data_IF_388041987313
#
_entry.id   IF_388041987313
#
_cell.length_a   1.000
_cell.length_b   1.000
_cell.length_c   1.000
_cell.angle_alpha   90.00
_cell.angle_beta   90.00
_cell.angle_gamma   90.00
#
_symmetry.space_group_name_H-M   'P 1'
#
loop_
_entity.id
_entity.type
_entity.pdbx_description
1 polymer ?
#
# COMPACT_ATOMS: atom_id res chain seq x y z
N UNK A 1 2.95 -17.16 -14.02
CA UNK A 1 4.59 -17.16 -14.11
C UNK A 1 5.08 -16.40 -13.33
N UNK A 2 6.50 -16.62 -13.23
CA UNK A 2 7.03 -15.63 -12.04
C UNK A 2 7.70 -14.00 -12.87
N UNK A 3 7.50 -14.06 -14.41
CA UNK A 3 8.34 -13.22 -15.23
C UNK A 3 6.59 -12.47 -15.94
N UNK A 4 6.79 -11.28 -15.35
CA UNK A 4 6.13 -10.09 -15.70
C UNK A 4 5.83 -9.39 -17.02
N UNK A 5 6.67 -9.09 -17.76
CA UNK A 5 7.27 -8.82 -18.96
C UNK A 5 8.92 -8.95 -19.42
N UNK A 6 9.13 -9.15 -20.87
CA UNK A 6 10.00 -9.18 -21.22
C UNK A 6 10.54 -8.09 -22.79
N UNK A 7 11.50 -7.23 -22.29
CA UNK A 7 11.85 -6.09 -23.52
C UNK A 7 12.82 -6.31 -23.74
N UNK A 8 13.15 -6.84 -24.99
CA UNK A 8 14.46 -6.27 -26.13
C UNK A 8 14.51 -4.57 -26.04
N UNK A 9 15.92 -4.70 -25.94
CA UNK A 9 16.45 -3.39 -25.64
C UNK A 9 17.79 -3.50 -27.12
N UNK A 10 17.76 -3.19 -28.41
CA UNK A 10 18.83 -3.07 -29.29
C UNK A 10 19.83 -2.05 -28.87
N UNK A 11 20.72 -2.06 -29.79
CA UNK A 11 22.47 -1.90 -29.32
C UNK A 11 21.47 -0.39 -29.67
N UNK A 12 21.26 0.45 -30.48
CA UNK A 12 21.13 1.65 -31.63
C UNK A 12 19.62 1.84 -29.94
N UNK A 13 18.80 1.34 -29.65
CA UNK A 13 17.99 1.86 -28.40
C UNK A 13 18.22 2.38 -27.49
N UNK A 14 19.76 1.37 -27.21
CA UNK A 14 20.57 1.62 -25.68
C UNK A 14 21.41 3.19 -25.83
N UNK A 15 22.02 2.96 -26.86
CA UNK A 15 22.67 4.50 -26.66
C UNK A 15 21.86 5.39 -27.20
N UNK A 16 20.28 5.70 -27.99
CA UNK A 16 19.68 6.75 -28.14
C UNK A 16 19.46 6.95 -26.26
N UNK A 17 18.81 5.67 -25.67
CA UNK A 17 18.64 6.08 -24.58
C UNK A 17 19.31 6.87 -23.65
N UNK A 18 20.57 5.97 -23.28
CA UNK A 18 21.93 6.47 -22.82
C UNK A 18 22.16 7.89 -23.42
N UNK A 19 22.26 8.04 -24.42
CA UNK A 19 22.72 9.51 -24.78
C UNK A 19 21.25 10.81 -24.52
N UNK A 20 20.74 10.00 -24.29
CA UNK A 20 18.74 10.87 -23.86
C UNK A 20 18.88 11.23 -22.51
N UNK A 21 19.62 10.44 -21.36
CA UNK A 21 19.55 10.21 -20.25
C UNK A 21 20.99 11.63 -19.75
N UNK A 22 21.62 11.35 -20.46
CA UNK A 22 23.39 12.04 -20.13
C UNK A 22 23.39 13.14 -20.92
N UNK A 23 22.31 13.88 -21.42
CA UNK A 23 22.92 14.91 -22.21
C UNK A 23 23.19 15.92 -21.44
N UNK A 24 23.20 16.39 -20.05
CA UNK A 24 23.79 17.47 -19.59
C UNK A 24 25.19 17.00 -18.82
N UNK A 25 25.55 15.57 -18.96
CA UNK A 25 26.99 15.57 -18.74
C UNK A 25 27.81 15.76 -19.82
N UNK A 26 28.37 16.83 -20.14
CA UNK A 26 29.68 17.06 -20.76
C UNK A 26 30.85 15.77 -21.16
N UNK A 27 30.94 15.43 -19.86
CA UNK A 27 32.07 13.95 -20.13
C UNK A 27 31.86 12.95 -20.75
N UNK A 28 30.35 12.45 -20.34
CA UNK A 28 30.05 10.91 -21.09
C UNK A 28 29.70 11.58 -22.29
N UNK A 29 29.16 12.46 -22.71
CA UNK A 29 28.94 13.21 -24.06
C UNK A 29 29.80 13.24 -25.05
N UNK A 30 31.62 13.84 -24.28
CA UNK A 30 32.20 13.86 -24.74
C UNK A 30 33.33 12.54 -25.31
N UNK A 31 33.25 11.60 -24.20
CA UNK A 31 33.54 9.76 -24.27
C UNK A 31 32.34 9.26 -25.69
N UNK A 32 31.47 9.31 -25.71
CA UNK A 32 30.32 8.91 -26.50
C UNK A 32 31.01 9.02 -28.07
N UNK A 33 31.55 10.50 -28.28
CA UNK A 33 32.05 11.09 -29.79
C UNK A 33 33.48 10.82 -30.04
N UNK A 34 34.47 10.31 -28.92
CA UNK A 34 35.87 10.05 -29.37
C UNK A 34 35.64 8.58 -29.58
N UNK A 35 34.61 7.34 -28.65
CA UNK A 35 34.92 6.27 -29.44
C UNK A 35 34.04 5.95 -30.78
N UNK A 36 33.24 7.30 -31.58
CA UNK A 36 33.14 7.09 -32.51
C UNK A 36 32.16 5.62 -33.19
N UNK A 37 32.15 5.11 -32.61
CA UNK A 37 30.90 3.50 -32.52
C UNK A 37 30.25 3.40 -31.16
N UNK A 38 29.41 2.46 -31.58
CA UNK A 38 28.61 1.91 -30.71
C UNK A 38 28.79 1.55 -29.79
N UNK A 39 29.39 1.86 -28.21
CA UNK A 39 29.61 0.64 -27.37
C UNK A 39 29.19 -0.13 -26.45
N UNK A 40 27.54 0.05 -26.68
CA UNK A 40 26.90 -0.50 -25.79
C UNK A 40 26.57 -1.92 -26.71
N UNK A 41 25.85 -2.76 -25.86
CA UNK A 41 25.08 -4.20 -26.30
C UNK A 41 23.69 -4.09 -25.71
N UNK A 42 23.45 -5.01 -26.88
CA UNK A 42 21.85 -5.20 -26.54
C UNK A 42 21.47 -6.37 -25.49
N UNK A 43 20.57 -5.52 -24.73
CA UNK A 43 19.75 -6.01 -23.64
C UNK A 43 18.46 -6.65 -23.35
N UNK A 44 17.98 -7.50 -22.78
CA UNK A 44 16.85 -8.35 -22.32
C UNK A 44 16.54 -8.18 -20.81
N UNK A 45 15.37 -7.01 -20.85
CA UNK A 45 15.09 -6.81 -19.56
C UNK A 45 13.59 -7.32 -19.20
N UNK A 46 13.97 -7.94 -18.22
CA UNK A 46 12.95 -9.21 -17.72
C UNK A 46 12.78 -8.59 -16.18
N UNK A 47 11.28 -8.52 -16.20
CA UNK A 47 10.49 -8.19 -15.31
C UNK A 47 9.67 -8.82 -14.48
N UNK A 48 10.13 -9.35 -13.24
CA UNK A 48 9.43 -10.02 -12.35
C UNK A 48 8.01 -9.51 -11.61
N UNK A 49 6.88 -10.75 -11.51
CA UNK A 49 5.93 -10.30 -11.02
C UNK A 49 5.89 -9.71 -9.46
N UNK A 50 6.95 -10.41 -8.78
CA UNK A 50 7.54 -10.48 -7.59
C UNK A 50 8.54 -9.86 -7.08
N UNK A 51 8.83 -8.99 -6.10
CA UNK A 51 10.53 -8.41 -5.84
C UNK A 51 11.44 -9.48 -5.47
N UNK A 52 10.83 -10.61 -5.04
CA UNK A 52 11.45 -12.01 -4.30
C UNK A 52 11.94 -13.09 -5.25
N UNK A 53 11.47 -13.15 -6.49
CA UNK A 53 11.48 -13.72 -7.64
C UNK A 53 12.97 -13.34 -8.52
N UNK A 54 13.33 -11.98 -7.99
CA UNK A 54 14.48 -11.30 -8.80
C UNK A 54 15.96 -12.43 -8.85
N UNK A 55 16.10 -12.92 -7.85
CA UNK A 55 16.91 -13.38 -7.06
C UNK A 55 17.22 -15.16 -8.08
N UNK A 56 16.25 -15.45 -7.97
CA UNK A 56 16.00 -16.87 -8.44
C UNK A 56 15.49 -16.90 -10.27
N UNK A 57 15.37 -16.00 -10.68
CA UNK A 57 15.38 -15.35 -12.23
C UNK A 57 16.52 -14.98 -12.58
N UNK A 58 17.63 -14.70 -11.59
CA UNK A 58 18.50 -14.05 -12.39
C UNK A 58 19.29 -15.19 -12.43
N UNK A 59 19.26 -16.34 -11.62
CA UNK A 59 19.98 -17.28 -11.65
C UNK A 59 19.69 -18.48 -12.51
N UNK A 60 18.56 -18.95 -12.74
CA UNK A 60 17.64 -19.52 -13.89
C UNK A 60 17.92 -19.10 -14.60
N UNK A 61 18.11 -18.30 -15.15
CA UNK A 61 18.57 -17.31 -16.50
C UNK A 61 19.94 -17.27 -16.68
N UNK A 62 21.01 -17.29 -15.67
CA UNK A 62 22.71 -17.19 -15.72
C UNK A 62 23.03 -18.43 -15.81
N UNK A 63 22.16 -19.53 -15.42
CA UNK A 63 22.87 -20.89 -15.32
C UNK A 63 22.21 -21.45 -16.53
N UNK A 64 21.26 -21.29 -17.38
CA UNK A 64 20.71 -22.01 -18.18
C UNK A 64 20.94 -21.10 -19.85
N UNK A 65 21.56 -20.17 -19.48
CA UNK A 65 22.01 -19.62 -21.22
C UNK A 65 23.51 -18.86 -20.66
N UNK A 66 23.81 -19.51 -20.12
CA UNK A 66 25.47 -18.78 -19.58
C UNK A 66 26.34 -18.55 -20.89
N UNK A 67 25.98 -19.42 -21.60
CA UNK A 67 27.04 -19.51 -23.13
C UNK A 67 26.28 -17.82 -23.97
N UNK A 68 25.15 -18.16 -23.72
CA UNK A 68 24.75 -16.76 -24.68
C UNK A 68 24.63 -15.29 -24.27
N UNK A 69 24.72 -15.53 -22.61
CA UNK A 69 24.60 -14.04 -22.22
C UNK A 69 26.01 -13.28 -21.39
N UNK A 70 26.61 -11.97 -21.93
CA UNK A 70 28.01 -11.83 -21.63
C UNK A 70 28.14 -11.38 -20.35
N UNK A 71 26.49 -10.37 -19.61
CA UNK A 71 26.27 -9.78 -18.23
C UNK A 71 25.08 -10.02 -17.87
N UNK A 72 24.89 -10.08 -16.62
CA UNK A 72 24.01 -10.16 -15.76
C UNK A 72 23.72 -8.92 -14.90
N UNK A 73 22.72 -8.35 -15.39
CA UNK A 73 23.27 -6.90 -14.38
C UNK A 73 22.47 -6.78 -12.98
N UNK A 74 22.01 -8.30 -12.46
CA UNK A 74 21.44 -8.55 -11.26
C UNK A 74 22.75 -8.42 -9.69
N UNK A 75 23.53 -9.09 -10.13
CA UNK A 75 24.60 -9.37 -9.30
C UNK A 75 25.42 -7.42 -8.07
N UNK A 76 25.20 -6.49 -9.40
CA UNK A 76 25.72 -5.50 -8.97
C UNK A 76 24.27 -4.67 -8.45
N UNK A 77 23.16 -5.36 -8.53
CA UNK A 77 22.20 -4.33 -7.74
C UNK A 77 21.27 -5.36 -6.80
N UNK A 78 21.70 -6.43 -6.60
CA UNK A 78 21.28 -7.55 -5.40
C UNK A 78 21.28 -6.74 -3.86
N UNK A 79 22.14 -6.53 -4.09
CA UNK A 79 22.32 -5.42 -2.67
C UNK A 79 21.59 -4.45 -2.13
N UNK A 80 21.44 -3.80 -3.53
CA UNK A 80 20.70 -2.25 -3.30
C UNK A 80 18.91 -2.98 -3.59
N UNK A 81 18.85 -4.23 -4.42
CA UNK A 81 17.43 -4.80 -4.06
C UNK A 81 16.99 -5.48 -2.64
N UNK A 82 18.45 -6.03 -2.66
CA UNK A 82 18.07 -6.74 -0.59
C UNK A 82 17.94 -5.79 0.12
N UNK A 83 18.81 -4.55 0.23
CA UNK A 83 18.38 -2.90 1.02
C UNK A 83 16.98 -2.42 0.64
N UNK A 84 16.42 -2.38 -0.06
CA UNK A 84 15.30 -1.98 -0.35
C UNK A 84 13.93 -2.83 -0.15
N UNK A 85 13.97 -4.31 -0.30
CA UNK A 85 13.34 -5.15 0.46
C UNK A 85 13.37 -5.66 2.12
N UNK A 86 14.25 -5.13 2.88
CA UNK A 86 14.33 -5.10 3.83
C UNK A 86 13.68 -3.78 4.81
N UNK A 87 14.08 -2.52 3.86
CA UNK A 87 13.30 -1.42 4.28
C UNK A 87 11.84 -1.33 4.08
N UNK A 88 11.63 -2.13 3.05
CA UNK A 88 9.95 -2.06 2.58
C UNK A 88 9.29 -3.99 3.50
N UNK A 89 9.94 -4.22 3.60
CA UNK A 89 9.32 -5.41 4.81
C UNK A 89 9.31 -4.95 5.76
N UNK A 90 10.67 -4.44 6.81
CA UNK A 90 10.30 -3.55 8.17
C UNK A 90 9.27 -2.39 8.05
N UNK A 91 9.40 -1.72 6.94
CA UNK A 91 7.91 -0.48 7.29
C UNK A 91 6.49 -1.42 7.07
N UNK A 92 5.88 -2.29 6.54
CA UNK A 92 5.08 -2.75 6.35
C UNK A 92 4.78 -3.81 7.83
N UNK A 93 5.97 -4.65 8.52
CA UNK A 93 5.93 -5.08 9.67
C UNK A 93 5.29 -3.88 10.82
N UNK A 94 5.95 -3.06 10.95
CA UNK A 94 5.95 -1.60 11.51
C UNK A 94 4.78 -1.13 11.39
N UNK A 95 4.11 -0.63 10.24
CA UNK A 95 2.87 -0.33 10.08
C UNK A 95 1.46 -1.61 10.59
N UNK A 96 2.03 -2.88 10.11
CA UNK A 96 0.64 -3.70 10.86
C UNK A 96 0.61 -3.96 12.30
N UNK A 97 1.87 -3.54 13.09
CA UNK A 97 1.83 -3.63 14.59
C UNK A 97 1.17 -2.44 14.73
N UNK A 98 1.32 -1.11 13.97
CA UNK A 98 1.09 0.15 14.79
C UNK A 98 -0.75 0.29 14.06
N UNK A 99 -0.74 -0.41 13.15
CA UNK A 99 -2.57 -0.77 12.58
C UNK A 99 -3.23 -1.38 13.77
N UNK A 100 -2.92 -2.69 13.89
CA UNK A 100 -3.47 -3.41 15.21
C UNK A 100 -3.86 -2.49 16.43
N UNK A 101 -2.41 -1.82 16.75
CA UNK A 101 -2.62 -1.35 18.45
C UNK A 101 -3.70 0.23 17.85
N UNK A 102 -3.98 0.64 16.47
CA UNK A 102 -5.12 1.76 16.54
C UNK A 102 -6.40 1.05 16.62
N UNK A 103 -6.39 -0.23 16.01
CA UNK A 103 -7.61 -0.39 15.76
C UNK A 103 -8.54 -1.04 17.24
N UNK A 104 -7.18 -1.75 17.98
CA UNK A 104 -7.62 -2.04 19.73
C UNK A 104 -8.06 -0.51 19.94
N UNK A 105 -6.98 0.72 20.05
CA UNK A 105 -7.35 1.51 21.08
C UNK A 105 -8.68 2.08 20.42
N UNK A 106 -9.38 1.73 19.29
CA UNK A 106 -10.46 2.26 18.33
C UNK A 106 -12.01 1.73 19.26
N UNK A 107 -11.21 0.35 19.15
CA UNK A 107 -12.54 -0.38 20.19
C UNK A 107 -12.39 -0.06 21.72
N UNK A 108 -11.69 0.49 22.18
CA UNK A 108 -11.47 0.40 23.46
C UNK A 108 -12.48 2.21 23.74
N UNK A 109 -12.21 2.60 22.72
CA UNK A 109 -12.99 4.05 22.83
C UNK A 109 -14.44 3.96 22.72
N UNK A 110 -14.61 3.37 21.40
CA UNK A 110 -16.34 3.14 21.00
C UNK A 110 -16.65 1.78 22.17
N UNK A 111 -15.96 1.18 22.89
CA UNK A 111 -16.63 0.70 23.87
C UNK A 111 -17.27 1.54 25.22
N UNK A 112 -16.04 2.27 25.36
CA UNK A 112 -16.37 3.50 26.27
C UNK A 112 -17.34 4.20 26.22
N UNK A 113 -17.57 4.40 24.74
CA UNK A 113 -19.05 5.63 25.06
C UNK A 113 -19.73 5.00 24.51
N UNK A 114 -19.89 3.47 24.22
CA UNK A 114 -21.41 3.03 24.01
C UNK A 114 -21.95 2.50 25.88
N UNK A 115 -21.05 2.46 26.29
CA UNK A 115 -21.55 2.20 28.05
C UNK A 115 -21.59 3.82 28.54
N UNK A 116 -21.23 4.34 27.97
CA UNK A 116 -21.68 5.59 28.74
C UNK A 116 -22.86 6.09 28.05
N UNK A 117 -23.19 6.29 26.61
CA UNK A 117 -24.60 6.10 26.02
C UNK A 117 -25.35 5.44 26.62
N UNK A 118 -25.21 4.19 27.19
CA UNK A 118 -26.47 2.89 27.40
C UNK A 118 -26.64 3.46 28.94
N UNK A 119 -25.83 3.59 29.90
CA UNK A 119 -26.07 4.17 30.32
C UNK A 119 -26.79 5.06 31.06
N UNK A 120 -26.76 6.83 30.49
CA UNK A 120 -27.56 8.27 29.80
C UNK A 120 -29.39 7.08 29.66
N UNK A 121 -28.92 6.18 28.60
CA UNK A 121 -30.33 6.24 27.87
C UNK A 121 -30.96 4.57 28.65
N UNK A 122 -30.51 4.34 29.96
CA UNK A 122 -30.73 3.66 30.91
C UNK A 122 -32.52 3.23 31.73
N UNK A 123 -32.96 4.25 31.66
CA UNK A 123 -34.64 4.24 31.67
C UNK A 123 -35.27 4.47 30.59
N UNK A 124 -34.70 4.83 29.43
CA UNK A 124 -35.77 4.62 28.17
C UNK A 124 -35.57 3.42 28.02
N UNK A 125 -34.45 2.44 27.78
CA UNK A 125 -34.63 1.34 27.84
C UNK A 125 -35.48 0.06 28.86
N UNK A 126 -35.31 0.38 29.74
CA UNK A 126 -36.34 -0.20 31.30
C UNK A 126 -37.60 -0.28 30.47
N UNK A 127 -38.08 1.30 30.53
CA UNK A 127 -39.49 1.63 29.84
C UNK A 127 -39.97 0.14 28.59
N UNK A 128 -38.85 0.51 27.60
CA UNK A 128 -38.89 -0.31 26.39
C UNK A 128 -39.54 -1.29 26.38
N UNK A 129 -38.22 -2.48 27.68
CA UNK A 129 -38.76 -3.48 28.26
C UNK A 129 -39.46 -3.94 28.86
N UNK A 130 -40.35 -3.05 29.64
CA UNK A 130 -41.69 -2.94 30.13
C UNK A 130 -42.73 -3.02 29.44
N UNK A 131 -42.70 -2.48 28.37
CA UNK A 131 -43.85 -3.14 27.17
C UNK A 131 -43.81 -3.90 26.51
N UNK A 132 -42.63 -5.01 26.75
CA UNK A 132 -42.14 -6.32 25.74
C UNK A 132 -41.88 -6.01 24.56
N UNK A 133 -40.54 -4.58 24.46
CA UNK A 133 -39.51 -4.62 23.74
C UNK A 133 -38.56 -5.54 23.02
N UNK A 134 -38.17 -6.63 22.20
CA UNK A 134 -36.83 -7.51 22.34
C UNK A 134 -35.37 -6.70 22.21
N UNK A 135 -34.80 -7.73 22.89
CA UNK A 135 -33.42 -7.46 22.98
C UNK A 135 -32.57 -6.82 21.76
N UNK A 136 -33.36 -7.36 20.75
CA UNK A 136 -32.88 -6.63 19.26
C UNK A 136 -33.43 -5.45 19.18
N UNK A 137 -34.29 -4.57 19.48
CA UNK A 137 -34.78 -3.16 19.61
C UNK A 137 -33.68 -2.43 20.65
N UNK A 138 -33.35 -2.95 21.82
CA UNK A 138 -32.56 -2.23 22.22
C UNK A 138 -31.11 -2.06 21.36
N UNK A 139 -30.56 -3.07 21.31
CA UNK A 139 -29.33 -3.25 20.39
C UNK A 139 -29.13 -2.54 19.13
N UNK A 140 -30.13 -2.26 18.36
CA UNK A 140 -30.06 -1.88 17.18
C UNK A 140 -29.18 -0.25 16.78
N UNK A 141 -30.14 0.67 17.47
CA UNK A 141 -29.42 1.94 17.38
C UNK A 141 -28.02 2.00 17.68
N UNK A 142 -27.02 1.27 19.01
CA UNK A 142 -25.85 1.15 18.78
C UNK A 142 -24.77 0.66 17.55
N UNK A 143 -25.78 -0.24 17.31
CA UNK A 143 -24.91 -0.90 16.00
C UNK A 143 -24.73 -0.20 15.00
N UNK A 144 -26.04 0.78 14.63
CA UNK A 144 -25.91 1.68 13.44
C UNK A 144 -25.16 2.73 13.94
N UNK A 145 -25.19 3.27 15.09
CA UNK A 145 -23.81 4.62 15.24
C UNK A 145 -22.60 3.76 15.22
N UNK A 146 -22.04 2.74 15.70
CA UNK A 146 -21.20 1.85 14.72
C UNK A 146 -20.74 1.81 13.54
N UNK A 147 -22.04 1.88 12.74
CA UNK A 147 -21.82 1.34 11.22
C UNK A 147 -21.44 2.97 10.89
N UNK A 148 -22.19 3.76 11.30
CA UNK A 148 -22.38 5.70 10.72
C UNK A 148 -20.71 6.25 11.05
N UNK A 149 -20.00 5.71 12.39
CA UNK A 149 -18.85 6.04 13.03
C UNK A 149 -17.66 5.81 11.82
N UNK A 150 -17.69 4.16 11.63
CA UNK A 150 -16.91 3.72 10.29
C UNK A 150 -17.44 4.03 9.22
N UNK A 151 -18.18 4.71 8.30
CA UNK A 151 -18.47 5.62 7.54
C UNK A 151 -17.87 6.39 7.36
N UNK A 152 -18.12 7.56 8.67
CA UNK A 152 -17.32 8.45 8.82
C UNK A 152 -16.21 8.73 8.85
N UNK A 153 -15.29 7.69 9.20
CA UNK A 153 -13.74 7.11 9.53
C UNK A 153 -12.81 6.95 8.10
N UNK A 154 -13.93 6.26 7.43
CA UNK A 154 -13.35 5.76 6.31
C UNK A 154 -13.37 6.81 5.18
N UNK A 155 -14.50 7.76 4.61
CA UNK A 155 -14.27 8.75 3.93
C UNK A 155 -13.30 9.84 4.40
N UNK A 156 -13.16 10.15 6.12
CA UNK A 156 -11.99 10.53 6.75
C UNK A 156 -10.39 10.56 5.89
N UNK A 157 -10.44 9.12 6.00
CA UNK A 157 -8.76 8.65 6.15
C UNK A 157 -8.74 8.26 4.37
N UNK A 158 -10.02 8.65 3.54
CA UNK A 158 -9.63 8.47 1.98
C UNK A 158 -9.81 9.63 1.74
N UNK A 159 -9.78 10.57 2.42
CA UNK A 159 -9.12 12.18 2.14
C UNK A 159 -8.13 12.31 2.77
N UNK A 160 -7.31 11.81 3.61
CA UNK A 160 -6.48 12.25 4.04
C UNK A 160 -5.24 11.06 3.05
N UNK A 161 -5.41 10.46 2.59
CA UNK A 161 -5.07 9.32 2.08
C UNK A 161 -4.61 10.10 0.40
N UNK A 162 -5.69 10.80 -0.02
CA UNK A 162 -5.59 11.67 -1.24
C UNK A 162 -4.97 12.85 -1.06
N UNK A 163 -5.16 13.36 0.11
CA UNK A 163 -4.11 14.60 0.68
C UNK A 163 -2.99 14.58 0.77
N UNK A 164 -2.84 12.96 1.53
CA UNK A 164 -0.94 12.89 1.74
C UNK A 164 -0.08 12.42 0.07
N UNK A 165 -0.98 12.19 -0.77
CA UNK A 165 -0.42 11.42 -2.01
C UNK A 165 -0.40 12.57 -2.87
N UNK A 166 -1.27 14.30 -2.63
CA UNK A 166 -0.85 15.43 -3.61
C UNK A 166 0.53 16.39 -2.71
N UNK A 167 0.47 15.68 -1.27
CA UNK A 167 0.97 17.18 -0.64
C UNK A 167 2.86 16.33 -0.54
N UNK A 168 2.78 15.43 1.00
CA UNK A 168 3.50 15.12 1.36
C UNK A 168 4.84 14.32 0.63
N UNK A 169 3.70 13.12 -0.08
CA UNK A 169 4.32 11.81 -0.83
C UNK A 169 5.28 12.34 -2.06
N UNK A 170 5.48 13.11 -2.64
CA UNK A 170 6.31 14.16 -3.66
C UNK A 170 7.03 14.85 -3.30
N UNK A 171 7.06 15.48 -2.38
CA UNK A 171 8.21 15.44 -0.98
C UNK A 171 9.50 14.99 -0.58
N UNK A 172 8.77 13.68 -0.32
CA UNK A 172 10.09 12.25 0.78
C UNK A 172 10.75 11.56 -0.57
N UNK A 173 9.72 11.43 -2.11
CA UNK A 173 10.02 10.43 -3.07
C UNK A 173 10.92 11.41 -3.73
N UNK A 174 11.02 12.71 -3.65
CA UNK A 174 11.95 13.56 -4.89
C UNK A 174 13.35 12.80 -5.48
N UNK A 175 13.13 12.53 -6.74
CA UNK A 175 14.49 11.80 -7.70
C UNK A 175 14.07 10.94 -7.87
N UNK A 176 13.14 9.67 -7.21
CA UNK A 176 13.34 8.07 -7.59
C UNK A 176 11.62 8.19 -8.22
N UNK A 177 9.67 8.81 -7.74
CA UNK A 177 9.47 8.87 -8.69
C UNK A 177 8.66 10.40 -9.18
N UNK A 178 8.13 10.14 -10.38
CA UNK A 178 6.99 11.92 -10.58
C UNK A 178 6.48 11.58 -9.84
N UNK A 179 6.09 13.10 -9.31
CA UNK A 179 4.78 13.98 -8.43
C UNK A 179 3.68 12.82 -9.46
N UNK A 180 3.50 12.94 -10.79
CA UNK A 180 2.32 12.48 -11.76
C UNK A 180 2.09 11.40 -11.47
N UNK A 181 3.27 10.40 -11.75
CA UNK A 181 3.21 9.08 -11.70
C UNK A 181 2.36 8.14 -10.11
N UNK A 182 2.94 9.34 -9.18
CA UNK A 182 2.09 8.95 -8.17
C UNK A 182 0.37 8.93 -7.85
N UNK A 183 -0.03 10.24 -8.00
CA UNK A 183 -1.01 10.66 -8.16
C UNK A 183 -2.46 9.78 -9.38
N UNK A 184 -1.15 10.02 -10.35
CA UNK A 184 -2.49 8.33 -11.37
C UNK A 184 -2.45 7.47 -10.80
N UNK A 185 -1.41 6.81 -10.07
CA UNK A 185 -1.30 5.23 -9.22
C UNK A 185 -2.51 5.35 -8.26
N UNK A 186 -2.68 6.48 -7.19
CA UNK A 186 -3.84 6.77 -6.05
C UNK A 186 -5.34 7.05 -7.22
N UNK A 187 -5.19 7.83 -8.12
CA UNK A 187 -6.60 7.68 -8.78
C UNK A 187 -6.88 6.74 -9.18
N UNK A 188 -6.09 6.15 -10.16
CA UNK A 188 -6.92 4.70 -10.98
C UNK A 188 -7.08 3.76 -9.90
N UNK A 189 -6.29 3.23 -8.93
CA UNK A 189 -6.83 2.52 -7.79
C UNK A 189 -7.82 3.08 -6.99
N UNK A 190 -8.14 4.67 -7.11
CA UNK A 190 -9.05 5.53 -5.71
C UNK A 190 -10.34 4.10 -5.07
N UNK A 191 -10.76 3.71 -6.23
CA UNK A 191 -12.39 2.93 -5.99
C UNK A 191 -11.70 1.59 -5.14
N UNK A 192 -10.77 1.21 -5.65
CA UNK A 192 -10.99 -0.31 -5.07
C UNK A 192 -9.88 -0.21 -3.82
N UNK A 193 -8.84 1.25 -3.28
CA UNK A 193 -8.08 1.67 -2.14
C UNK A 193 -9.18 1.94 -1.56
N UNK A 194 -10.21 2.75 -1.57
CA UNK A 194 -11.37 3.36 -0.88
C UNK A 194 -12.25 2.09 -0.72
N UNK A 195 -12.96 1.57 -1.31
CA UNK A 195 -13.60 0.31 -1.13
C UNK A 195 -13.29 -0.70 0.00
N UNK A 196 -11.72 -1.24 0.18
CA UNK A 196 -11.13 -1.91 0.86
C UNK A 196 -10.98 -0.84 2.26
N UNK A 197 -10.75 0.67 2.42
CA UNK A 197 -10.83 1.23 3.77
C UNK A 197 -12.27 1.48 4.18
N UNK A 198 -12.81 1.28 2.93
CA UNK A 198 -14.24 1.80 3.79
C UNK A 198 -15.35 0.26 4.19
N UNK A 199 -14.69 -1.09 3.42
CA UNK A 199 -15.27 -2.40 4.40
C UNK A 199 -14.44 -2.73 5.39
N UNK A 200 -13.30 -2.34 5.98
CA UNK A 200 -12.43 -2.23 6.88
C UNK A 200 -13.16 -1.90 8.07
N UNK A 201 -13.12 -0.09 8.06
CA UNK A 201 -13.82 0.58 8.77
C UNK A 201 -15.23 0.02 9.26
N UNK A 202 -15.99 -0.23 8.11
CA UNK A 202 -17.39 -0.65 8.52
C UNK A 202 -17.19 -1.86 9.38
N UNK A 203 -16.13 -3.08 8.82
CA UNK A 203 -16.27 -3.95 9.63
C UNK A 203 -15.66 -3.66 11.43
N UNK A 204 -14.56 -2.55 11.47
CA UNK A 204 -14.19 -2.65 12.51
C UNK A 204 -15.09 -1.42 13.68
N UNK A 205 -15.99 -0.50 12.71
CA UNK A 205 -16.99 -0.32 13.58
C UNK A 205 -18.55 -1.16 13.66
N UNK A 206 -18.63 -1.74 12.98
CA UNK A 206 -19.46 -3.07 13.69
C UNK A 206 -19.13 -3.89 14.77
N UNK A 207 -17.96 -4.46 14.59
CA UNK A 207 -17.01 -5.26 15.91
C UNK A 207 -17.08 -4.51 17.14
N UNK A 208 -16.58 -3.23 16.78
CA UNK A 208 -16.39 -2.51 18.23
C UNK A 208 -17.80 -2.39 18.99
N UNK A 209 -18.84 -2.36 18.05
CA UNK A 209 -19.99 -1.52 18.75
C UNK A 209 -20.46 -3.04 19.55
N UNK A 210 -20.55 -4.12 18.73
CA UNK A 210 -20.94 -5.90 18.43
C UNK A 210 -20.36 -6.30 20.21
N UNK A 211 -19.34 -6.13 20.45
CA UNK A 211 -18.34 -6.30 21.55
C UNK A 211 -18.42 -5.37 22.85
N UNK A 212 -18.59 -4.16 22.67
CA UNK A 212 -19.49 -3.17 23.73
C UNK A 212 -21.09 -3.87 23.99
N UNK A 213 -21.86 -4.20 23.25
CA UNK A 213 -23.37 -4.58 23.79
C UNK A 213 -23.32 -5.71 24.27
N UNK A 214 -22.24 -6.73 23.82
CA UNK A 214 -22.24 -8.15 24.38
C UNK A 214 -21.29 -8.01 25.76
N UNK A 215 -20.80 -7.11 26.52
CA UNK A 215 -20.55 -7.19 27.48
C UNK A 215 -21.17 -5.98 28.44
N UNK A 216 -22.02 -5.19 28.15
CA UNK A 216 -22.70 -4.74 28.84
C UNK A 216 -23.94 -5.33 29.73
N UNK A 217 -25.07 -6.18 28.17
CA UNK A 217 -26.20 -7.61 28.70
C UNK A 217 -26.32 -7.98 29.15
N UNK A 218 -24.52 -8.88 29.31
CA UNK A 218 -24.70 -9.84 30.51
C UNK A 218 -23.69 -9.57 31.50
N UNK A 219 -23.58 -8.07 31.99
CA UNK A 219 -23.71 -7.84 33.47
C UNK A 219 -24.93 -7.22 33.96
#
# INVERSE_FOLDING_TARGET
GKVYSIDYISKDQALEKFSSENKDDPVIAGALKEIGENPLLSSLVVRANNQADYSQLAEEIGNKYKDDINNINYGKNKDVIEKLNKITSSAKKVGLILGIVFVAIAILITFNTIRLSLFVRRKEFDIMRLVGASNLYIKAPSIFEGIFYGVFASILAILAVVATAYTAMPMVIKGLITKDQIINFYLNNLLFIGGVILVVGLLIGIVSSMIAIKKYLKA
#
